data_IF_999243215533
#
_entry.id   IF_999243215533
#
_cell.length_a   1.000
_cell.length_b   1.000
_cell.length_c   1.000
_cell.angle_alpha   90.00
_cell.angle_beta   90.00
_cell.angle_gamma   90.00
#
_symmetry.space_group_name_H-M   'P 1'
#
loop_
_entity.id
_entity.type
_entity.pdbx_description
1 polymer ?
#
# COMPACT_ATOMS: atom_id res chain seq x y z
N UNK A 1 -13.55 12.00 0.20
CA UNK A 1 -13.40 10.17 0.29
C UNK A 1 -11.95 11.11 0.43
N UNK A 2 -10.80 9.94 0.68
CA UNK A 2 -9.18 9.88 0.67
C UNK A 2 -8.79 8.98 -0.17
N UNK A 3 -7.49 9.20 -0.72
CA UNK A 3 -6.64 8.21 -1.37
C UNK A 3 -5.03 7.95 -0.78
N UNK A 4 -4.50 6.73 -1.04
CA UNK A 4 -3.50 6.28 -0.33
C UNK A 4 -2.63 6.08 -1.59
N UNK A 5 -1.32 6.59 -2.06
CA UNK A 5 -0.73 6.43 -2.79
C UNK A 5 0.48 5.54 -1.92
N UNK A 6 1.00 4.62 -2.98
CA UNK A 6 2.18 4.19 -2.30
C UNK A 6 3.40 3.76 -3.32
N UNK A 7 4.24 4.35 -2.93
CA UNK A 7 5.95 4.22 -3.87
C UNK A 7 6.98 3.60 -3.45
N UNK A 8 7.06 2.03 -3.36
CA UNK A 8 7.59 1.28 -2.93
C UNK A 8 8.97 1.62 -2.83
N UNK A 9 9.78 1.84 -4.32
CA UNK A 9 11.13 2.31 -5.01
C UNK A 9 11.55 3.12 -3.71
N UNK A 10 10.99 4.93 -3.21
CA UNK A 10 11.29 5.41 -2.91
C UNK A 10 10.87 5.59 -1.31
N UNK A 11 10.23 4.85 -0.97
CA UNK A 11 9.59 4.34 0.46
C UNK A 11 8.70 5.37 0.94
N UNK A 12 7.72 5.84 -0.06
CA UNK A 12 6.56 6.72 0.20
C UNK A 12 5.26 5.96 0.61
N UNK A 13 4.81 6.34 1.75
CA UNK A 13 3.58 5.92 1.74
C UNK A 13 2.43 7.64 1.59
N UNK A 14 1.84 7.65 1.62
CA UNK A 14 1.00 9.22 1.40
C UNK A 14 -0.50 9.70 1.10
N UNK A 15 -1.41 9.80 2.03
CA UNK A 15 -2.57 9.71 1.99
C UNK A 15 -3.12 11.54 1.82
N UNK A 16 -3.51 11.47 0.92
CA UNK A 16 -4.48 12.73 0.32
C UNK A 16 -5.61 12.48 -0.07
N UNK A 17 -6.20 14.14 -0.11
CA UNK A 17 -8.02 13.72 -0.85
C UNK A 17 -8.21 13.74 -2.26
N UNK A 18 -8.85 12.73 -2.02
CA UNK A 18 -9.44 12.12 -3.69
C UNK A 18 -10.12 12.72 -4.24
N UNK A 19 -9.53 13.30 -5.45
CA UNK A 19 -10.39 14.47 -6.79
C UNK A 19 -11.25 13.75 -7.85
N UNK A 20 -11.04 12.32 -7.99
CA UNK A 20 -10.73 11.61 -8.85
C UNK A 20 -12.45 10.95 -9.23
N UNK A 21 -12.64 10.65 -10.43
CA UNK A 21 -14.73 10.15 -10.55
C UNK A 21 -14.50 8.51 -10.53
N UNK A 22 -15.07 7.87 -9.57
CA UNK A 22 -15.17 6.74 -9.26
C UNK A 22 -16.87 6.50 -9.93
N UNK A 23 -17.05 5.20 -10.59
CA UNK A 23 -18.12 4.54 -11.09
C UNK A 23 -19.40 4.42 -9.60
N UNK A 24 -19.96 3.93 -10.13
CA UNK A 24 -21.95 4.45 -9.09
C UNK A 24 -21.28 3.01 -8.02
N UNK A 25 -21.08 1.79 -8.21
CA UNK A 25 -20.25 0.59 -7.71
C UNK A 25 -19.62 0.55 -6.73
N UNK A 26 -18.29 1.47 -7.41
CA UNK A 26 -17.08 1.52 -6.77
C UNK A 26 -17.36 2.89 -5.34
N UNK A 27 -18.18 3.83 -5.66
CA UNK A 27 -18.76 5.16 -4.85
C UNK A 27 -19.78 4.04 -3.85
N UNK A 28 -20.34 3.54 -4.24
CA UNK A 28 -21.42 2.85 -3.06
C UNK A 28 -19.92 1.73 -1.98
N UNK A 29 -19.64 1.36 -2.78
CA UNK A 29 -18.60 0.59 -1.61
C UNK A 29 -18.01 0.73 -0.72
N UNK A 30 -17.07 2.03 -1.19
CA UNK A 30 -16.67 2.82 -0.61
C UNK A 30 -17.38 3.60 0.77
N UNK A 31 -19.01 4.23 -0.21
CA UNK A 31 -19.69 4.50 1.60
C UNK A 31 -20.04 3.53 2.69
N UNK A 32 -20.18 1.67 2.10
CA UNK A 32 -20.17 0.91 3.03
C UNK A 32 -18.83 0.85 3.72
N UNK A 33 -17.97 1.40 3.31
CA UNK A 33 -16.55 1.63 4.67
C UNK A 33 -15.51 0.68 3.92
N UNK A 34 -16.08 0.34 2.67
CA UNK A 34 -14.74 -0.62 2.23
C UNK A 34 -13.82 0.15 1.34
N UNK A 35 -12.67 -0.48 1.38
CA UNK A 35 -11.56 -0.23 0.60
C UNK A 35 -11.55 -0.45 -0.59
N UNK A 36 -11.01 0.25 -1.73
CA UNK A 36 -11.12 0.26 -3.06
C UNK A 36 -9.73 0.40 -3.70
N UNK A 37 -8.89 -0.48 -4.69
CA UNK A 37 -8.22 0.07 -5.04
C UNK A 37 -9.18 0.49 -6.65
N UNK A 38 -8.23 1.89 -6.66
CA UNK A 38 -8.44 2.64 -7.99
C UNK A 38 -7.03 2.89 -8.89
N UNK A 39 -6.71 2.46 -9.93
CA UNK A 39 -5.56 2.29 -10.52
C UNK A 39 -4.47 2.18 -9.40
N UNK A 40 -3.42 3.12 -9.24
CA UNK A 40 -1.99 2.67 -8.22
C UNK A 40 -2.71 3.19 -6.71
N UNK A 41 -4.00 3.70 -6.75
CA UNK A 41 -4.07 4.38 -5.73
C UNK A 41 -5.43 3.46 -4.89
N UNK A 42 -5.25 3.23 -2.86
CA UNK A 42 -6.18 2.77 -2.31
C UNK A 42 -7.38 3.94 -2.01
N UNK A 43 -8.64 3.38 -2.28
CA UNK A 43 -10.19 5.06 -1.82
C UNK A 43 -10.32 4.27 -0.97
N UNK A 44 -11.02 5.13 -0.08
CA UNK A 44 -11.91 4.99 0.87
C UNK A 44 -12.74 6.46 1.85
N UNK A 45 -13.64 6.15 2.34
CA UNK A 45 -14.04 7.26 3.04
C UNK A 45 -13.64 7.99 4.12
N UNK A 46 -13.33 6.75 5.06
CA UNK A 46 -12.25 7.44 5.82
C UNK A 46 -10.49 6.96 5.72
N UNK A 47 -10.51 7.91 6.29
CA UNK A 47 -8.66 8.64 6.95
C UNK A 47 -8.23 7.19 7.22
N UNK A 48 -9.01 6.50 8.81
CA UNK A 48 -8.36 5.84 9.54
C UNK A 48 -7.80 4.49 8.89
N UNK A 49 -9.34 4.11 7.89
CA UNK A 49 -8.67 2.93 7.09
C UNK A 49 -7.75 2.86 6.05
N UNK A 50 -7.55 3.86 5.39
CA UNK A 50 -6.39 4.24 4.95
C UNK A 50 -5.02 4.29 5.90
N UNK A 51 -4.88 4.52 6.98
CA UNK A 51 -3.79 4.37 7.86
C UNK A 51 -3.46 3.17 8.15
N UNK A 52 -4.53 2.64 8.23
CA UNK A 52 -4.25 1.01 8.70
C UNK A 52 -3.63 0.02 7.57
N UNK A 53 -4.39 0.43 6.35
CA UNK A 53 -3.88 -0.17 4.94
C UNK A 53 -2.32 0.22 4.66
N UNK A 54 -1.91 1.71 5.10
CA UNK A 54 -0.77 2.20 5.40
C UNK A 54 0.38 0.99 6.10
N UNK A 55 0.00 1.16 7.25
CA UNK A 55 0.55 0.40 8.39
C UNK A 55 0.89 -1.12 7.91
N UNK A 56 0.33 -1.94 7.79
CA UNK A 56 0.28 -3.12 6.68
C UNK A 56 0.84 -3.08 5.89
N UNK A 57 1.06 -2.40 4.69
CA UNK A 57 1.89 -2.03 3.50
C UNK A 57 3.29 -1.95 4.00
N UNK A 58 3.56 -0.74 4.97
CA UNK A 58 4.66 -0.91 6.05
C UNK A 58 5.25 -1.95 6.53
N UNK A 59 4.65 -2.41 7.18
CA UNK A 59 4.91 -4.42 7.95
C UNK A 59 5.31 -4.94 6.87
N UNK A 60 4.61 -5.08 5.49
CA UNK A 60 5.36 -6.30 4.56
C UNK A 60 6.15 -5.72 3.83
N UNK A 61 6.69 -4.28 3.60
CA UNK A 61 8.01 -3.94 2.79
C UNK A 61 9.09 -4.16 3.88
N UNK A 62 9.13 -3.48 5.12
CA UNK A 62 9.92 -4.43 6.13
C UNK A 62 10.24 -6.05 6.36
N UNK A 63 9.24 -6.56 6.05
CA UNK A 63 9.48 -8.26 6.18
C UNK A 63 10.54 -8.57 4.83
N UNK A 64 9.70 -8.21 3.93
CA UNK A 64 10.35 -8.31 2.24
C UNK A 64 11.86 -7.94 2.46
N UNK A 65 12.01 -6.88 2.93
CA UNK A 65 13.36 -6.21 3.23
C UNK A 65 14.29 -7.33 3.79
N UNK A 66 13.97 -7.62 5.14
CA UNK A 66 14.67 -8.57 5.94
C UNK A 66 14.81 -9.91 5.64
N UNK A 67 13.74 -10.38 4.87
CA UNK A 67 14.01 -11.98 4.23
C UNK A 67 15.14 -11.59 3.07
N UNK A 68 15.10 -10.44 2.37
CA UNK A 68 16.04 -10.48 1.21
C UNK A 68 17.70 -10.28 2.25
N UNK A 69 17.41 -9.69 2.82
CA UNK A 69 18.70 -9.62 3.57
C UNK A 69 19.41 -10.15 3.87
N UNK A 70 18.48 -11.47 4.80
CA UNK A 70 18.62 -12.62 5.14
C UNK A 70 19.41 -13.46 3.93
N UNK A 71 18.73 -13.67 3.30
CA UNK A 71 19.08 -14.59 1.70
C UNK A 71 20.05 -13.88 1.42
N UNK A 72 20.93 -12.48 1.13
CA UNK A 72 22.14 -12.12 0.67
C UNK A 72 23.08 -12.57 1.84
N UNK A 73 23.13 -12.92 3.26
CA UNK A 73 23.94 -12.97 4.22
C UNK A 73 24.29 -14.49 3.90
N UNK A 74 23.35 -15.05 3.43
CA UNK A 74 22.99 -16.86 3.60
C UNK A 74 24.27 -17.30 1.99
N UNK A 75 24.53 -15.99 1.39
CA UNK A 75 25.29 -16.39 -0.22
C UNK A 75 26.67 -16.74 0.68
N UNK A 76 26.90 -17.54 0.14
CA UNK A 76 28.39 -18.43 0.25
C UNK A 76 28.37 -18.18 -1.50
N UNK A 77 30.07 -17.30 -1.65
CA UNK A 77 30.87 -17.76 -2.85
C UNK A 77 31.16 -18.90 -3.09
N UNK A 78 30.46 -19.60 -3.85
CA UNK A 78 31.32 -20.84 -4.62
C UNK A 78 32.13 -20.46 -5.93
N UNK A 79 33.33 -20.54 -4.90
CA UNK A 79 34.11 -20.49 -6.38
C UNK A 79 35.18 -21.93 -6.79
N UNK A 80 34.95 -21.94 -8.33
CA UNK A 80 35.08 -22.93 -8.72
C UNK A 80 36.91 -23.60 -8.85
#
# INVERSE_FOLDING_TARGET
MYMLSSDKMHGVLEIRPFKGHLNVTAAKKIEEGKVIQFNRYHVANRQKLLEELANQIKKQWIKEAEDSLKRYKELKVQLK
#
